data_IF_197026776619
#
_entry.id   IF_197026776619
#
_cell.length_a   1.000
_cell.length_b   1.000
_cell.length_c   1.000
_cell.angle_alpha   90.00
_cell.angle_beta   90.00
_cell.angle_gamma   90.00
#
_symmetry.space_group_name_H-M   'P 1'
#
loop_
_entity.id
_entity.type
_entity.pdbx_description
1 polymer ?
#
# COMPACT_ATOMS: atom_id res chain seq x y z
N UNK A 1 -11.97 -15.82 6.92
CA UNK A 1 -10.84 -14.71 6.84
C UNK A 1 -9.32 -15.97 7.01
N UNK A 2 -9.42 -16.92 7.90
CA UNK A 2 -8.46 -17.77 7.80
C UNK A 2 -7.20 -18.82 7.05
N UNK A 3 -8.07 -18.46 5.53
CA UNK A 3 -7.49 -18.67 4.24
C UNK A 3 -7.05 -18.00 3.78
N UNK A 4 -7.19 -16.99 3.32
CA UNK A 4 -5.97 -15.65 2.68
C UNK A 4 -5.41 -15.41 3.77
N UNK A 5 -4.98 -15.39 5.27
CA UNK A 5 -3.71 -15.44 5.60
C UNK A 5 -2.80 -16.19 6.09
N UNK A 6 -2.92 -17.83 5.69
CA UNK A 6 -2.44 -18.73 5.31
C UNK A 6 -1.65 -18.49 3.85
N UNK A 7 -2.37 -18.20 2.85
CA UNK A 7 -1.65 -17.75 1.54
C UNK A 7 -0.98 -16.67 1.09
N UNK A 8 -1.20 -15.61 2.30
CA UNK A 8 -0.41 -14.41 2.02
C UNK A 8 1.28 -14.64 3.03
N UNK A 9 0.91 -15.44 4.28
CA UNK A 9 1.88 -16.23 4.88
C UNK A 9 2.61 -16.86 3.85
N UNK A 10 2.25 -17.94 3.28
CA UNK A 10 3.22 -18.89 2.68
C UNK A 10 4.07 -17.96 1.37
N UNK A 11 3.22 -17.39 0.83
CA UNK A 11 4.00 -16.36 -0.21
C UNK A 11 5.01 -15.64 -0.02
N UNK A 12 4.94 -15.11 1.76
CA UNK A 12 5.77 -14.00 1.55
C UNK A 12 7.26 -15.06 2.18
N UNK A 13 7.23 -16.46 2.49
CA UNK A 13 8.19 -16.89 3.37
C UNK A 13 8.82 -17.50 1.90
N UNK A 14 7.82 -18.30 0.67
CA UNK A 14 8.45 -18.15 -0.76
C UNK A 14 9.20 -17.33 -1.13
N UNK A 15 8.89 -16.00 -1.27
CA UNK A 15 9.76 -14.82 -1.93
C UNK A 15 10.57 -15.07 -1.00
N UNK A 16 10.81 -14.92 0.60
CA UNK A 16 11.88 -14.75 1.41
C UNK A 16 13.31 -15.52 1.22
N UNK A 17 12.70 -16.68 0.65
CA UNK A 17 13.44 -17.66 0.42
C UNK A 17 14.66 -17.20 -0.99
N UNK A 18 13.58 -17.16 -1.92
CA UNK A 18 13.88 -16.64 -3.32
C UNK A 18 14.65 -15.72 -2.82
N UNK A 19 15.27 -14.71 -2.20
CA UNK A 19 15.37 -13.34 -1.99
C UNK A 19 16.67 -13.98 -1.59
N UNK A 20 17.38 -15.05 -0.45
CA UNK A 20 18.21 -14.97 0.21
C UNK A 20 19.02 -15.94 -0.56
N UNK A 21 18.16 -16.73 -1.79
CA UNK A 21 19.24 -17.87 -2.12
C UNK A 21 19.65 -16.67 -3.34
N UNK A 22 19.02 -15.87 -3.84
CA UNK A 22 19.62 -14.70 -4.41
C UNK A 22 20.68 -13.75 -4.29
N UNK A 23 20.55 -13.00 -3.13
CA UNK A 23 21.63 -12.47 -2.01
C UNK A 23 22.77 -13.59 -1.74
N UNK A 24 22.75 -14.97 -2.08
CA UNK A 24 24.09 -15.92 -1.44
C UNK A 24 24.53 -15.86 -2.47
N UNK A 25 23.65 -15.71 -4.04
CA UNK A 25 24.38 -16.33 -5.13
C UNK A 25 25.34 -14.91 -5.28
N UNK A 26 24.89 -13.72 -5.22
CA UNK A 26 25.20 -12.46 -5.85
C UNK A 26 26.19 -12.23 -5.09
N UNK A 27 25.59 -12.11 -3.70
CA UNK A 27 26.53 -10.77 -2.89
C UNK A 27 26.92 -11.97 -1.80
N UNK A 28 27.18 -13.32 -1.67
CA UNK A 28 27.79 -14.35 -1.14
C UNK A 28 27.38 -14.00 0.34
N UNK A 29 26.12 -13.66 1.31
CA UNK A 29 25.46 -12.90 1.66
C UNK A 29 25.11 -14.30 2.96
N UNK A 30 25.37 -14.85 3.58
CA UNK A 30 24.44 -15.49 4.52
C UNK A 30 23.86 -15.47 5.72
N UNK A 31 22.68 -14.71 5.22
CA UNK A 31 21.61 -15.04 6.37
C UNK A 31 21.13 -16.90 7.18
N UNK A 32 20.58 -16.37 8.22
CA UNK A 32 20.27 -17.51 8.71
C UNK A 32 18.63 -17.59 8.62
N UNK A 33 18.33 -18.97 8.63
CA UNK A 33 16.86 -19.29 8.50
C UNK A 33 15.95 -18.28 9.41
N UNK A 34 16.59 -18.12 10.70
CA UNK A 34 16.02 -16.83 11.95
C UNK A 34 16.12 -15.67 11.20
N UNK A 35 16.79 -15.12 10.26
CA UNK A 35 17.22 -13.95 9.86
C UNK A 35 15.53 -13.54 8.65
N UNK A 36 15.47 -14.62 7.77
CA UNK A 36 15.14 -15.12 7.12
C UNK A 36 13.55 -14.96 7.71
N UNK A 37 12.95 -15.61 8.74
CA UNK A 37 11.53 -15.52 8.90
C UNK A 37 11.04 -14.16 9.77
N UNK A 38 12.37 -13.64 10.53
CA UNK A 38 12.26 -12.44 11.22
C UNK A 38 11.73 -11.38 9.91
N UNK A 39 12.79 -11.14 8.51
CA UNK A 39 12.09 -10.34 7.85
C UNK A 39 10.67 -10.61 7.48
N UNK A 40 10.51 -11.78 7.14
CA UNK A 40 9.39 -12.02 6.48
C UNK A 40 7.75 -11.80 7.46
N UNK A 41 8.37 -11.69 8.83
CA UNK A 41 7.08 -11.26 10.00
C UNK A 41 6.85 -9.52 9.58
N UNK A 42 8.59 -9.06 9.56
CA UNK A 42 8.40 -7.72 9.89
C UNK A 42 7.32 -7.30 8.08
N UNK A 43 8.10 -7.59 7.61
CA UNK A 43 6.80 -7.66 6.31
C UNK A 43 5.82 -7.50 6.39
N UNK A 44 5.24 -8.65 6.47
CA UNK A 44 4.10 -8.96 7.07
C UNK A 44 2.79 -7.98 7.81
N UNK A 45 3.79 -7.64 9.05
CA UNK A 45 3.23 -6.39 10.04
C UNK A 45 3.22 -5.14 9.53
N UNK A 46 4.80 -4.66 8.40
CA UNK A 46 4.35 -3.52 7.89
C UNK A 46 3.53 -3.16 7.03
N UNK A 47 3.14 -4.32 5.91
CA UNK A 47 2.05 -4.94 4.87
C UNK A 47 0.08 -4.65 5.41
N UNK A 48 0.06 -5.04 7.16
CA UNK A 48 -0.89 -5.12 7.48
C UNK A 48 -1.31 -3.65 8.11
N UNK A 49 -0.33 -2.90 8.77
CA UNK A 49 0.13 -1.16 8.79
C UNK A 49 -0.74 -0.70 7.92
N UNK A 50 0.12 -0.85 6.96
CA UNK A 50 -0.10 0.61 5.48
C UNK A 50 -1.54 0.02 4.95
N UNK A 51 -2.20 -1.30 4.97
CA UNK A 51 -3.27 -2.09 4.77
C UNK A 51 -4.89 -1.28 5.46
N UNK A 52 -3.86 -0.66 6.71
CA UNK A 52 -5.39 -0.47 7.63
C UNK A 52 -5.34 0.94 7.57
N UNK A 53 -3.99 1.84 7.08
CA UNK A 53 -3.85 3.17 6.80
C UNK A 53 -4.33 3.77 5.93
N UNK A 54 -4.29 2.49 4.46
CA UNK A 54 -5.32 2.92 3.19
C UNK A 54 -7.03 2.73 3.88
N UNK A 55 -7.10 2.17 4.45
CA UNK A 55 -8.87 2.10 5.05
C UNK A 55 -9.30 3.29 5.48
N UNK A 56 -8.45 3.80 6.39
CA UNK A 56 -8.66 5.14 7.46
C UNK A 56 -8.48 6.47 6.49
N UNK A 57 -7.16 6.70 5.20
CA UNK A 57 -7.63 7.38 4.07
C UNK A 57 -8.52 7.62 3.02
N UNK A 58 -9.07 6.24 2.91
CA UNK A 58 -10.09 6.41 1.65
C UNK A 58 -11.52 6.90 2.51
N UNK A 59 -11.94 6.32 3.77
CA UNK A 59 -13.16 6.87 4.48
C UNK A 59 -12.95 8.78 4.72
N UNK A 60 -11.65 8.65 4.84
CA UNK A 60 -12.06 10.52 5.53
C UNK A 60 -11.50 10.92 4.25
N UNK A 61 -11.16 10.78 3.22
CA UNK A 61 -11.62 11.42 1.37
C UNK A 61 -12.91 11.43 1.39
N UNK A 62 -13.81 10.28 1.17
CA UNK A 62 -15.26 10.05 1.37
C UNK A 62 -16.33 11.00 2.16
N UNK A 63 -15.80 10.84 3.29
CA UNK A 63 -16.66 12.49 4.33
C UNK A 63 -16.07 13.69 3.81
N UNK A 64 -14.42 14.02 3.30
CA UNK A 64 -14.33 15.27 2.62
C UNK A 64 -14.63 15.74 1.29
N UNK A 65 -15.25 14.73 0.51
CA UNK A 65 -15.95 15.02 -0.55
C UNK A 65 -17.68 15.42 -0.49
N UNK A 66 -18.23 15.24 1.05
CA UNK A 66 -19.20 15.29 1.46
C UNK A 66 -19.52 16.73 1.72
N UNK A 67 -18.28 17.36 2.44
CA UNK A 67 -18.41 18.55 2.96
C UNK A 67 -18.51 20.05 1.77
N UNK A 68 -17.92 19.63 0.49
CA UNK A 68 -18.54 20.51 -0.67
C UNK A 68 -19.07 20.91 -0.82
N UNK A 69 -19.57 22.18 -0.68
CA UNK A 69 -20.92 22.63 -1.26
C UNK A 69 -20.45 22.45 -2.93
N UNK A 70 -21.58 21.95 -3.45
CA UNK A 70 -21.68 21.90 -5.39
C UNK A 70 -21.47 23.29 -5.60
N UNK A 71 -21.63 24.28 -5.04
CA UNK A 71 -21.93 25.34 -5.17
C UNK A 71 -20.62 26.37 -5.88
N UNK A 72 -19.25 26.20 -4.68
CA UNK A 72 -18.21 26.39 -5.10
C UNK A 72 -17.38 25.31 -6.67
N UNK A 73 -18.12 24.45 -6.66
CA UNK A 73 -17.53 23.63 -8.49
C UNK A 73 -17.97 24.45 -9.50
N UNK A 74 -19.30 24.46 -9.57
CA UNK A 74 -20.32 25.36 -10.34
C UNK A 74 -19.29 26.82 -10.61
N UNK A 75 -19.05 27.41 -9.68
CA UNK A 75 -18.78 28.97 -9.99
C UNK A 75 -17.47 28.57 -10.44
N UNK A 76 -16.30 27.90 -10.23
CA UNK A 76 -15.14 28.30 -10.89
C UNK A 76 -15.28 27.44 -12.20
N UNK A 77 -16.21 26.28 -12.71
CA UNK A 77 -16.23 26.04 -13.96
C UNK A 77 -16.59 27.19 -14.97
N UNK A 78 -17.63 27.78 -14.24
CA UNK A 78 -18.27 29.36 -14.89
C UNK A 78 -17.36 30.09 -15.34
N UNK A 79 -16.48 30.60 -14.22
CA UNK A 79 -15.27 31.49 -14.30
C UNK A 79 -14.46 30.93 -15.41
N UNK A 80 -13.80 29.84 -15.63
CA UNK A 80 -12.89 29.25 -16.63
C UNK A 80 -13.59 29.00 -17.96
N UNK A 81 -14.91 28.82 -17.91
CA UNK A 81 -15.28 28.83 -19.26
C UNK A 81 -15.82 30.37 -20.23
N UNK A 82 -15.48 31.61 -19.06
CA UNK A 82 -15.47 32.60 -19.93
C UNK A 82 -14.49 33.02 -20.44
N UNK A 83 -12.98 32.84 -19.30
CA UNK A 83 -11.37 33.21 -20.19
C UNK A 83 -10.99 32.55 -21.48
N UNK A 84 -11.89 31.36 -21.93
CA UNK A 84 -11.15 30.61 -22.99
C UNK A 84 -11.46 31.15 -25.09
N UNK A 85 -11.82 32.48 -24.55
CA UNK A 85 -11.85 33.63 -26.07
C UNK A 85 -11.67 35.01 -25.63
N UNK A 86 -10.44 34.70 -25.60
CA UNK A 86 -9.84 36.33 -26.02
C UNK A 86 -8.36 36.03 -26.91
#
# INVERSE_FOLDING_TARGET
>A
ELRGTKSARLAVITWSIWKHCNMKLWNNVTETKEQILNRADHLLENWRAAKNTQKTNNAAEAETAVVMPESRVELHRQEQAGMRWR
#
